data_IF_144525650749
#
_entry.id   IF_144525650749
#
_cell.length_a   1.000
_cell.length_b   1.000
_cell.length_c   1.000
_cell.angle_alpha   90.00
_cell.angle_beta   90.00
_cell.angle_gamma   90.00
#
_symmetry.space_group_name_H-M   'P 1'
#
loop_
_entity.id
_entity.type
_entity.pdbx_description
1 polymer ?
#
# COMPACT_ATOMS: atom_id res chain seq x y z
N UNK A 1 -8.69 11.60 -0.08
CA UNK A 1 -9.61 10.68 0.19
C UNK A 1 -10.53 10.58 1.01
N UNK A 2 -11.76 10.57 1.06
CA UNK A 2 -12.83 10.42 2.14
C UNK A 2 -13.14 8.93 1.96
N UNK A 3 -14.08 8.62 2.90
CA UNK A 3 -15.62 8.20 3.19
C UNK A 3 -16.52 8.31 3.90
N UNK A 4 -18.15 8.11 3.07
CA UNK A 4 -18.79 8.64 4.04
C UNK A 4 -20.00 7.23 4.41
N UNK A 5 -20.73 7.57 5.76
CA UNK A 5 -21.54 6.52 6.22
C UNK A 5 -23.05 7.05 6.10
N UNK A 6 -23.61 7.21 4.89
CA UNK A 6 -24.96 7.84 5.06
C UNK A 6 -25.84 7.75 5.60
N UNK A 7 -26.08 5.97 6.13
CA UNK A 7 -26.94 5.54 7.01
C UNK A 7 -26.44 4.27 7.42
N UNK A 8 -27.21 4.05 8.38
CA UNK A 8 -26.69 2.78 9.95
C UNK A 8 -26.50 1.71 8.38
N UNK A 9 -27.40 1.10 6.99
CA UNK A 9 -27.20 0.43 6.91
C UNK A 9 -25.46 0.34 6.01
N UNK A 10 -24.88 1.36 5.27
CA UNK A 10 -24.37 1.54 4.70
C UNK A 10 -22.80 1.63 5.52
N UNK A 11 -22.50 0.36 6.04
CA UNK A 11 -21.43 -0.44 6.77
C UNK A 11 -20.71 -0.53 5.15
N UNK A 12 -18.93 -0.22 5.63
CA UNK A 12 -18.36 -0.72 4.90
C UNK A 12 -18.60 -2.01 4.05
N UNK A 13 -18.18 -2.05 2.86
CA UNK A 13 -18.91 -3.36 2.07
C UNK A 13 -20.16 -4.12 1.42
N UNK A 14 -21.19 -3.44 2.49
CA UNK A 14 -22.69 -3.33 2.08
C UNK A 14 -22.98 -3.15 0.77
N UNK A 15 -22.42 -2.24 0.13
CA UNK A 15 -23.34 -1.96 -0.79
C UNK A 15 -24.39 -0.73 -0.88
N UNK A 16 -25.00 -0.56 0.10
CA UNK A 16 -26.49 -0.13 0.75
C UNK A 16 -26.50 1.77 0.94
N UNK A 17 -27.42 2.51 0.97
CA UNK A 17 -27.01 3.55 1.47
C UNK A 17 -27.24 4.19 -0.14
N UNK A 18 -27.74 5.42 0.02
CA UNK A 18 -27.96 6.49 -1.12
C UNK A 18 -26.73 7.28 -1.39
N UNK A 19 -26.43 7.70 -3.09
CA UNK A 19 -25.61 8.28 -3.17
C UNK A 19 -25.19 9.93 -2.34
N UNK A 20 -24.41 10.19 -2.20
CA UNK A 20 -24.24 11.13 -1.40
C UNK A 20 -23.58 12.54 -1.83
N UNK A 21 -23.95 14.01 -2.25
CA UNK A 21 -22.91 15.20 -2.60
C UNK A 21 -22.14 15.49 -1.43
N UNK A 22 -20.77 15.57 -2.05
CA UNK A 22 -20.08 15.77 -1.14
C UNK A 22 -19.12 17.23 -1.54
N UNK A 23 -19.40 18.67 -0.78
CA UNK A 23 -18.39 19.56 -0.98
C UNK A 23 -16.71 19.44 -0.59
N UNK A 24 -15.61 19.13 -1.28
CA UNK A 24 -14.59 19.56 -1.10
C UNK A 24 -14.10 20.77 -0.74
N UNK A 25 -12.97 21.28 -0.15
CA UNK A 25 -12.03 22.50 -0.02
C UNK A 25 -10.82 22.46 0.73
N UNK A 26 -9.67 23.06 -0.30
CA UNK A 26 -8.41 23.40 0.13
C UNK A 26 -8.00 24.31 0.56
N UNK A 27 -7.44 24.37 1.51
CA UNK A 27 -6.66 25.38 2.31
C UNK A 27 -5.30 25.54 3.12
N UNK A 28 -4.72 26.91 2.74
CA UNK A 28 -3.54 26.53 3.64
C UNK A 28 -3.55 27.19 4.81
N UNK A 29 -4.83 28.05 5.02
CA UNK A 29 -5.53 28.44 6.85
C UNK A 29 -5.98 26.83 6.87
N UNK A 30 -5.75 26.39 8.41
CA UNK A 30 -5.98 25.54 9.10
C UNK A 30 -7.35 25.89 9.37
N UNK A 31 -8.05 27.20 9.08
CA UNK A 31 -9.34 27.53 9.82
C UNK A 31 -10.18 27.57 8.44
N UNK A 32 -9.54 27.36 7.33
CA UNK A 32 -10.46 28.08 6.12
C UNK A 32 -10.91 29.53 6.18
N UNK A 33 -10.19 30.59 6.41
CA UNK A 33 -10.68 31.80 6.32
C UNK A 33 -10.22 31.93 4.82
N UNK A 34 -9.62 31.99 3.79
CA UNK A 34 -9.54 31.66 3.10
C UNK A 34 -9.52 30.00 2.03
N UNK A 35 -9.89 30.00 1.01
CA UNK A 35 -10.39 28.77 0.58
C UNK A 35 -9.45 28.71 -0.97
N UNK A 36 -8.47 27.99 -1.28
CA UNK A 36 -7.44 28.16 -2.45
C UNK A 36 -8.56 26.94 -3.84
N UNK A 37 -8.58 26.10 -3.27
CA UNK A 37 -9.48 25.58 -3.89
C UNK A 37 -10.80 24.70 -3.51
N UNK A 38 -11.83 24.61 -4.61
CA UNK A 38 -13.16 24.36 -3.98
C UNK A 38 -14.27 23.19 -5.15
N UNK A 39 -14.55 22.47 -4.41
CA UNK A 39 -15.34 21.45 -5.81
C UNK A 39 -16.39 20.43 -5.30
N UNK A 40 -17.01 20.12 -5.98
CA UNK A 40 -18.35 19.08 -5.63
C UNK A 40 -17.86 17.55 -6.30
N UNK A 41 -18.20 16.47 -5.54
CA UNK A 41 -18.01 14.96 -5.81
C UNK A 41 -19.07 14.43 -5.23
N UNK A 42 -19.48 13.17 -5.97
CA UNK A 42 -20.25 12.06 -5.18
C UNK A 42 -20.10 10.78 -4.76
N UNK A 43 -20.42 10.52 -3.86
CA UNK A 43 -19.89 9.73 -3.24
C UNK A 43 -20.55 8.64 -3.49
N UNK A 44 -20.93 7.41 -3.83
CA UNK A 44 -21.38 6.54 -4.78
C UNK A 44 -21.69 5.53 -3.95
N UNK A 45 -22.41 4.76 -3.57
CA UNK A 45 -22.54 3.15 -2.51
C UNK A 45 -21.80 2.64 -3.79
N UNK A 46 -22.25 2.31 -4.94
CA UNK A 46 -21.45 1.45 -5.45
C UNK A 46 -19.61 1.25 -5.50
N UNK A 47 -19.24 2.65 -5.29
CA UNK A 47 -17.72 2.94 -4.45
C UNK A 47 -17.74 2.84 -3.14
N UNK A 48 -18.56 2.04 -2.95
CA UNK A 48 -18.43 2.15 -0.99
C UNK A 48 -18.22 3.26 -0.38
N UNK A 49 -18.83 4.32 -0.64
CA UNK A 49 -19.29 5.85 -0.35
C UNK A 49 -18.01 6.45 -0.26
N UNK A 50 -16.56 5.64 -1.21
CA UNK A 50 -15.03 6.38 -1.42
C UNK A 50 -15.87 7.41 -2.45
N UNK A 51 -14.29 8.53 -2.40
CA UNK A 51 -14.13 9.37 -3.02
C UNK A 51 -12.66 10.08 -2.98
N UNK A 52 -11.80 10.00 -4.31
CA UNK A 52 -10.92 10.40 -4.70
C UNK A 52 -11.11 11.69 -5.00
N UNK A 53 -10.06 12.73 -4.86
CA UNK A 53 -9.71 14.21 -4.96
C UNK A 53 -9.05 14.44 -5.90
N UNK A 54 -8.85 15.17 -7.21
CA UNK A 54 -7.23 15.33 -7.41
C UNK A 54 -7.50 17.08 -7.60
N UNK A 55 -7.11 17.82 -6.92
CA UNK A 55 -7.31 19.62 -6.91
C UNK A 55 -6.18 19.92 -7.56
N UNK A 56 -6.13 20.85 -8.61
CA UNK A 56 -5.68 21.35 -9.97
C UNK A 56 -4.67 22.49 -9.06
N UNK A 57 -3.57 23.22 -9.30
CA UNK A 57 -3.40 24.39 -9.36
C UNK A 57 -3.11 25.00 -8.26
N UNK A 58 -2.64 24.03 -7.40
CA UNK A 58 -1.94 24.26 -6.14
C UNK A 58 -0.30 24.28 -6.10
N UNK A 59 -0.19 25.13 -5.18
CA UNK A 59 1.23 25.53 -5.01
C UNK A 59 2.19 24.97 -5.32
N UNK A 60 3.29 24.49 -5.59
CA UNK A 60 5.03 23.25 -5.24
C UNK A 60 5.27 23.68 -3.48
N UNK A 61 5.45 22.46 -2.98
CA UNK A 61 6.40 22.54 -1.40
C UNK A 61 5.29 23.19 -0.73
N UNK A 62 4.04 23.60 -0.97
CA UNK A 62 3.14 24.19 0.19
C UNK A 62 2.70 22.87 1.03
N UNK A 63 2.05 23.46 2.44
CA UNK A 63 1.11 22.85 3.04
C UNK A 63 -0.26 22.80 2.98
N UNK A 64 -1.02 22.45 2.87
CA UNK A 64 -2.31 22.31 2.67
C UNK A 64 -3.15 22.02 4.05
N UNK A 65 -4.19 22.27 4.28
CA UNK A 65 -5.52 21.39 4.67
C UNK A 65 -6.79 21.24 3.63
N UNK A 66 -7.61 20.37 4.22
CA UNK A 66 -8.61 19.93 3.58
C UNK A 66 -9.58 19.43 3.97
N UNK A 67 -11.12 19.55 4.00
CA UNK A 67 -12.17 18.91 4.47
C UNK A 67 -13.64 18.44 3.50
N UNK A 68 -14.31 17.75 3.86
CA UNK A 68 -14.77 17.26 3.01
C UNK A 68 -16.35 17.73 4.05
N UNK A 69 -17.88 18.24 3.18
CA UNK A 69 -18.99 18.86 3.84
C UNK A 69 -20.25 17.78 3.35
N UNK A 70 -20.98 17.61 3.38
CA UNK A 70 -22.15 16.73 3.29
C UNK A 70 -22.95 17.90 2.81
N UNK A 71 -23.50 17.47 1.75
CA UNK A 71 -24.21 18.81 0.83
C UNK A 71 -25.67 18.61 0.84
N UNK A 72 -25.86 17.01 1.07
CA UNK A 72 -27.53 16.68 1.06
C UNK A 72 -27.81 15.48 2.13
N UNK A 73 -28.81 15.16 2.17
CA UNK A 73 -29.49 14.42 3.41
C UNK A 73 -29.74 14.49 4.21
N UNK A 74 -29.96 13.67 5.45
CA UNK A 74 -30.25 13.90 6.78
C UNK A 74 -28.90 14.43 7.39
N UNK A 75 -28.13 14.53 6.88
CA UNK A 75 -26.37 14.52 7.60
C UNK A 75 -25.66 16.16 6.84
N UNK A 76 -26.71 16.74 6.53
CA UNK A 76 -26.38 17.81 5.20
C UNK A 76 -25.38 19.12 6.38
N UNK A 77 -24.49 19.62 6.06
CA UNK A 77 -23.67 20.25 7.36
C UNK A 77 -22.33 19.53 7.61
N UNK A 78 -22.32 17.99 7.87
CA UNK A 78 -21.61 17.82 8.60
C UNK A 78 -20.57 17.47 7.72
N UNK A 79 -19.10 18.18 8.14
CA UNK A 79 -17.56 17.77 7.66
C UNK A 79 -16.97 16.66 8.55
N UNK A 80 -15.81 16.35 7.46
CA UNK A 80 -15.01 15.69 7.50
C UNK A 80 -13.81 16.00 9.01
N UNK A 81 -12.95 15.04 9.52
CA UNK A 81 -11.51 15.28 10.14
C UNK A 81 -11.21 16.33 9.09
N UNK A 82 -10.38 17.21 9.38
CA UNK A 82 -9.63 18.22 8.37
C UNK A 82 -8.36 16.79 8.23
N UNK A 83 -7.84 17.58 7.53
CA UNK A 83 -6.76 16.45 6.58
C UNK A 83 -5.49 17.21 6.18
N UNK A 84 -4.64 17.30 6.68
CA UNK A 84 -3.25 18.01 6.28
C UNK A 84 -2.15 17.38 5.45
N UNK A 85 -1.77 17.77 4.27
CA UNK A 85 -0.88 16.84 3.07
C UNK A 85 0.04 18.59 2.95
N UNK A 86 1.31 17.80 1.88
CA UNK A 86 2.04 18.85 1.15
C UNK A 86 2.05 18.53 -0.08
N UNK A 87 2.15 19.40 -0.91
CA UNK A 87 2.32 19.70 -2.01
C UNK A 87 4.19 19.15 -2.63
N UNK A 88 4.23 18.14 -3.29
CA UNK A 88 5.34 18.07 -4.09
C UNK A 88 6.17 19.25 -4.25
N UNK A 89 7.84 19.23 -4.09
CA UNK A 89 8.29 20.68 -4.68
C UNK A 89 8.08 20.88 -5.95
N UNK A 90 8.44 22.24 -6.41
CA UNK A 90 8.93 22.10 -8.03
C UNK A 90 9.64 21.19 -8.75
N UNK A 91 9.91 20.95 -9.46
CA UNK A 91 10.78 19.83 -10.10
C UNK A 91 12.22 20.54 -10.04
N UNK A 92 12.37 21.47 -10.58
CA UNK A 92 13.84 22.34 -10.43
C UNK A 92 13.81 22.89 -9.36
N UNK A 93 12.93 22.63 -7.88
CA UNK A 93 13.63 23.34 -6.76
C UNK A 93 14.55 22.29 -6.23
N UNK A 94 15.77 23.57 -5.62
CA UNK A 94 16.58 22.91 -4.80
C UNK A 94 15.92 22.47 -3.58
N UNK A 95 16.35 21.12 -2.97
CA UNK A 95 15.67 20.62 -1.54
C UNK A 95 16.56 20.09 -1.01
N UNK A 96 17.08 20.45 0.36
CA UNK A 96 18.02 20.48 1.42
C UNK A 96 17.35 19.12 1.82
N UNK A 97 16.24 18.43 2.27
CA UNK A 97 16.00 17.39 3.05
C UNK A 97 14.62 16.89 2.73
N UNK A 98 14.67 15.69 2.80
CA UNK A 98 12.98 14.98 2.65
C UNK A 98 13.51 13.89 4.06
N UNK A 99 12.04 14.13 4.35
CA UNK A 99 12.05 13.24 5.88
C UNK A 99 10.46 12.19 5.61
N UNK A 100 10.94 11.00 5.42
CA UNK A 100 10.35 9.85 5.36
C UNK A 100 10.15 9.01 6.40
N UNK A 101 8.77 8.94 6.73
CA UNK A 101 7.97 7.59 7.65
C UNK A 101 7.77 6.29 6.87
N UNK A 102 9.00 5.45 6.72
CA UNK A 102 8.66 4.28 6.02
C UNK A 102 7.96 3.44 6.69
N UNK A 103 6.71 2.26 6.56
CA UNK A 103 5.81 1.51 6.88
C UNK A 103 5.41 0.27 6.76
N UNK A 104 5.29 -0.79 7.04
CA UNK A 104 4.24 -1.83 5.85
C UNK A 104 3.96 -2.80 7.44
N UNK A 105 3.62 -4.13 6.81
CA UNK A 105 2.81 -5.43 7.55
C UNK A 105 2.14 -4.65 9.18
N UNK A 106 0.83 -3.68 8.58
CA UNK A 106 -0.06 -3.71 9.41
C UNK A 106 -0.91 -4.53 10.19
N UNK A 107 -0.64 -5.69 10.86
CA UNK A 107 -1.28 -6.55 11.58
C UNK A 107 -2.43 -6.07 12.48
N UNK A 108 -3.80 -6.25 12.18
CA UNK A 108 -4.46 -5.75 13.12
C UNK A 108 -4.58 -6.52 14.31
N UNK A 109 -4.28 -7.74 14.26
CA UNK A 109 -4.79 -8.84 15.10
C UNK A 109 -3.36 -8.89 16.04
N UNK A 110 -2.45 -8.41 15.25
CA UNK A 110 -1.05 -8.89 16.21
C UNK A 110 -0.61 -7.80 17.30
N UNK A 111 -1.43 -6.81 17.19
CA UNK A 111 -1.17 -5.54 18.39
C UNK A 111 -2.10 -4.24 18.12
N UNK A 112 -1.72 -2.90 19.08
CA UNK A 112 -2.18 -1.60 18.42
C UNK A 112 -1.01 -0.81 17.49
N UNK A 113 -1.89 0.14 16.95
CA UNK A 113 -1.02 1.20 15.79
C UNK A 113 -0.08 1.86 17.12
N UNK A 114 0.45 1.82 17.53
CA UNK A 114 1.04 3.21 18.42
C UNK A 114 2.26 3.73 17.43
N UNK A 115 2.70 3.05 16.40
CA UNK A 115 3.74 3.66 15.89
C UNK A 115 2.84 4.55 14.58
N UNK A 116 1.98 4.43 14.42
CA UNK A 116 1.06 5.10 13.65
C UNK A 116 0.86 6.76 14.61
N UNK A 117 0.55 6.78 15.61
CA UNK A 117 0.65 7.64 16.24
C UNK A 117 1.39 8.40 16.62
N UNK A 118 3.18 7.74 16.99
CA UNK A 118 4.17 8.18 16.53
C UNK A 118 4.42 9.35 15.24
N UNK A 119 3.88 8.54 13.89
CA UNK A 119 3.96 9.44 12.96
C UNK A 119 2.97 10.40 12.96
N UNK A 120 1.84 10.11 13.60
CA UNK A 120 1.21 11.51 13.54
C UNK A 120 1.42 12.66 13.71
N UNK A 121 2.29 12.67 15.42
CA UNK A 121 2.85 13.62 16.15
C UNK A 121 3.97 14.20 15.42
N UNK A 122 4.92 13.22 14.82
CA UNK A 122 6.03 13.74 13.94
C UNK A 122 5.50 14.56 12.78
N UNK A 123 4.35 14.25 11.86
CA UNK A 123 4.01 14.79 10.82
C UNK A 123 3.00 15.84 11.22
N UNK A 124 2.52 16.59 12.33
CA UNK A 124 2.02 17.32 12.82
C UNK A 124 3.41 18.47 13.32
N UNK A 125 4.18 17.79 13.86
CA UNK A 125 5.80 18.81 14.24
C UNK A 125 6.12 19.23 13.30
N UNK A 126 6.37 18.79 12.12
CA UNK A 126 6.44 19.26 10.44
C UNK A 126 8.06 18.21 10.44
N UNK A 127 8.24 17.27 10.96
CA UNK A 127 9.34 16.52 11.01
C UNK A 127 9.74 15.59 10.38
N UNK A 128 8.50 14.88 9.76
CA UNK A 128 8.20 14.23 8.64
C UNK A 128 7.06 14.94 7.29
N UNK A 129 7.78 14.77 6.01
CA UNK A 129 7.18 14.70 5.05
C UNK A 129 6.12 14.31 4.10
N UNK A 130 6.12 12.90 4.23
CA UNK A 130 5.52 11.76 3.71
C UNK A 130 5.66 10.64 4.02
N UNK A 131 4.75 9.91 4.24
CA UNK A 131 4.33 8.48 4.87
C UNK A 131 4.42 7.34 3.71
N UNK A 132 5.44 6.62 3.38
CA UNK A 132 5.44 5.73 2.68
C UNK A 132 4.87 3.95 3.31
N UNK A 133 4.04 3.85 2.68
CA UNK A 133 3.47 2.58 3.40
C UNK A 133 3.93 1.12 1.81
N UNK A 134 4.87 0.57 2.08
CA UNK A 134 5.09 -0.52 1.75
C UNK A 134 4.20 -2.24 1.41
N UNK A 135 3.07 -2.44 1.30
CA UNK A 135 2.53 -3.16 1.35
C UNK A 135 1.77 -3.61 2.54
N UNK A 136 1.59 -4.60 2.81
CA UNK A 136 0.70 -5.11 3.71
C UNK A 136 -0.07 -4.23 4.77
N UNK A 137 -1.32 -3.54 4.10
CA UNK A 137 -1.57 -2.85 4.91
C UNK A 137 -3.07 -3.20 5.68
N UNK A 138 -3.40 -4.19 5.07
CA UNK A 138 -4.34 -4.92 5.47
C UNK A 138 -3.78 -7.09 5.18
N UNK A 139 -4.22 -7.60 6.14
CA UNK A 139 -4.14 -8.83 6.25
C UNK A 139 -5.52 -9.46 6.11
N UNK A 140 -5.53 -10.57 4.84
CA UNK A 140 -6.71 -11.74 4.11
C UNK A 140 -7.35 -12.71 5.67
N UNK A 141 -6.48 -13.23 5.85
CA UNK A 141 -6.68 -14.28 7.01
C UNK A 141 -7.98 -13.99 7.69
N UNK A 142 -8.63 -15.10 8.43
CA UNK A 142 -9.48 -15.36 8.98
C UNK A 142 -9.00 -15.08 10.72
N UNK A 143 -9.87 -14.14 11.37
CA UNK A 143 -9.61 -14.60 12.64
C UNK A 143 -8.67 -15.09 14.12
N UNK A 144 -7.63 -15.24 14.27
CA UNK A 144 -6.75 -15.56 14.41
C UNK A 144 -5.68 -16.89 13.93
N UNK A 145 -6.21 -16.85 12.99
CA UNK A 145 -5.04 -17.36 12.01
C UNK A 145 -3.05 -17.08 11.60
N UNK A 146 -3.45 -15.81 11.47
CA UNK A 146 -2.22 -15.06 11.08
C UNK A 146 -1.93 -14.08 12.77
N UNK A 147 -1.45 -14.60 13.98
CA UNK A 147 -1.83 -14.09 15.31
C UNK A 147 -0.10 -13.48 15.37
N UNK A 148 0.56 -12.08 16.10
CA UNK A 148 1.46 -11.95 16.25
C UNK A 148 2.42 -12.58 17.37
N UNK A 149 3.08 -12.69 17.91
CA UNK A 149 3.73 -13.06 19.24
C UNK A 149 3.16 -13.14 20.89
N UNK A 150 1.97 -12.30 20.70
CA UNK A 150 1.13 -12.28 21.89
C UNK A 150 -0.14 -12.57 21.73
N UNK A 151 -0.38 -13.70 20.91
CA UNK A 151 -1.70 -14.20 19.96
C UNK A 151 -2.68 -13.36 19.55
N UNK A 152 -4.41 -13.77 19.56
CA UNK A 152 -4.74 -12.75 19.14
C UNK A 152 -5.47 -11.68 19.98
N UNK A 153 -5.03 -10.10 19.75
CA UNK A 153 -4.63 -9.19 20.63
C UNK A 153 -6.38 -8.56 19.87
N UNK A 154 -6.36 -8.43 18.95
CA UNK A 154 -7.59 -7.61 18.42
C UNK A 154 -8.40 -8.49 17.38
N UNK A 155 -9.52 -8.80 17.36
CA UNK A 155 -9.72 -9.51 16.17
C UNK A 155 -10.12 -9.05 14.60
N UNK A 156 -9.61 -9.91 13.70
CA UNK A 156 -10.70 -9.30 12.43
C UNK A 156 -12.14 -9.18 12.47
N UNK A 157 -12.43 -7.86 11.49
CA UNK A 157 -13.84 -7.69 10.92
C UNK A 157 -13.74 -8.19 9.38
N UNK A 158 -14.30 -8.69 8.78
CA UNK A 158 -15.09 -9.85 8.85
C UNK A 158 -14.29 -10.98 9.47
N UNK A 159 -14.74 -11.94 10.35
CA UNK A 159 -13.80 -13.29 10.98
C UNK A 159 -13.46 -14.27 10.28
N UNK A 160 -13.86 -14.42 8.55
CA UNK A 160 -13.52 -15.21 7.93
C UNK A 160 -12.56 -14.58 7.17
N UNK A 161 -11.65 -15.48 6.46
CA UNK A 161 -11.03 -14.84 5.22
C UNK A 161 -11.54 -14.25 4.12
N UNK A 162 -11.31 -12.98 3.99
CA UNK A 162 -11.58 -11.88 3.07
C UNK A 162 -11.46 -12.78 1.33
N UNK A 163 -12.72 -12.75 0.79
CA UNK A 163 -12.42 -13.19 -0.80
C UNK A 163 -13.20 -12.05 -1.51
N UNK A 164 -14.40 -11.80 -1.36
CA UNK A 164 -15.06 -11.39 -2.24
C UNK A 164 -14.70 -9.42 -2.06
N UNK A 165 -15.01 -8.41 -3.03
CA UNK A 165 -15.35 -7.09 -2.83
C UNK A 165 -15.87 -6.75 -1.98
N UNK A 166 -17.04 -7.03 -0.98
CA UNK A 166 -17.64 -6.83 -0.07
C UNK A 166 -16.65 -7.41 1.05
N UNK A 167 -16.20 -8.16 1.74
CA UNK A 167 -15.22 -8.61 2.45
C UNK A 167 -14.06 -7.64 2.42
N UNK A 168 -13.35 -7.58 1.13
CA UNK A 168 -12.42 -7.08 1.27
C UNK A 168 -12.71 -5.17 1.47
N UNK A 169 -13.35 -4.51 1.02
CA UNK A 169 -14.05 -3.31 1.61
C UNK A 169 -14.64 -3.25 3.10
N UNK A 170 -14.97 -4.28 3.94
CA UNK A 170 -15.19 -4.09 5.43
C UNK A 170 -14.07 -4.35 6.10
N UNK A 171 -13.13 -4.86 5.35
CA UNK A 171 -11.95 -5.28 6.18
C UNK A 171 -11.14 -4.01 6.33
N UNK A 172 -11.26 -3.11 5.16
CA UNK A 172 -10.24 -1.94 4.84
C UNK A 172 -11.27 -0.96 5.65
N UNK A 173 -12.63 -1.21 5.84
CA UNK A 173 -13.81 -0.17 6.71
C UNK A 173 -13.12 -0.73 8.22
N UNK A 174 -12.80 -1.85 8.66
CA UNK A 174 -12.44 -2.56 10.02
C UNK A 174 -11.39 -1.98 9.98
N UNK A 175 -9.66 -1.74 9.71
CA UNK A 175 -8.45 -1.34 9.88
C UNK A 175 -9.09 0.50 9.53
N UNK A 176 -9.63 1.18 9.14
CA UNK A 176 -9.62 2.55 9.11
C UNK A 176 -10.57 3.37 9.94
N UNK A 177 -11.37 2.60 11.24
CA UNK A 177 -11.67 2.74 12.00
C UNK A 177 -10.40 2.67 13.59
N UNK A 178 -9.70 2.16 13.34
CA UNK A 178 -8.73 2.67 14.18
C UNK A 178 -8.08 4.22 14.23
N UNK A 179 -8.46 4.60 15.47
CA UNK A 179 -7.82 5.96 15.46
C UNK A 179 -6.69 6.61 15.65
N UNK A 180 -5.28 5.81 15.75
CA UNK A 180 -4.13 6.10 15.47
C UNK A 180 -3.59 6.21 14.15
N UNK A 181 -3.88 4.64 13.31
CA UNK A 181 -3.86 5.00 11.74
C UNK A 181 -4.62 6.08 10.98
N UNK A 182 -6.11 7.00 11.70
CA UNK A 182 -6.91 7.98 10.85
C UNK A 182 -6.22 8.79 11.40
N UNK A 183 -5.75 9.07 12.46
CA UNK A 183 -4.56 10.35 13.16
C UNK A 183 -3.27 10.41 11.86
N UNK A 184 -2.73 9.65 11.55
CA UNK A 184 -1.45 9.10 10.75
C UNK A 184 -1.78 9.81 8.94
N UNK A 185 -3.25 8.69 8.86
CA UNK A 185 -3.65 9.57 7.37
C UNK A 185 -4.07 11.14 7.35
N UNK A 186 -4.42 11.45 8.46
CA UNK A 186 -5.25 13.01 8.71
C UNK A 186 -3.76 14.14 8.68
N UNK A 187 -2.72 13.41 9.17
CA UNK A 187 -1.31 14.46 9.53
C UNK A 187 -0.08 14.84 8.54
N UNK A 188 -0.40 13.62 7.04
CA UNK A 188 0.77 13.80 6.35
C UNK A 188 0.06 13.27 5.20
N UNK A 189 0.76 13.14 3.95
CA UNK A 189 0.57 12.50 2.29
C UNK A 189 0.66 11.63 2.47
N UNK A 190 0.01 10.29 1.79
CA UNK A 190 0.64 8.93 1.88
C UNK A 190 0.93 8.54 0.72
N UNK A 191 2.11 7.91 0.11
CA UNK A 191 2.36 7.21 -0.71
C UNK A 191 2.33 5.41 -0.70
N UNK A 192 1.74 4.74 -1.32
CA UNK A 192 1.46 3.33 -1.12
C UNK A 192 1.47 2.81 -1.93
N UNK A 193 2.16 1.16 -2.17
CA UNK A 193 2.09 0.07 -3.05
C UNK A 193 1.29 -0.73 -2.06
N UNK A 194 1.23 -2.09 -3.05
CA UNK A 194 0.40 -3.33 -2.13
C UNK A 194 2.01 -4.38 -1.74
N UNK A 195 1.46 -5.34 -1.63
CA UNK A 195 2.65 -6.44 -1.39
C UNK A 195 1.12 -7.66 -1.73
N UNK A 196 1.38 -8.92 -0.88
CA UNK A 196 0.38 -9.92 -1.16
C UNK A 196 -0.78 -9.92 -0.35
N UNK A 197 -0.70 -9.40 1.03
CA UNK A 197 -2.00 -9.28 2.12
C UNK A 197 -3.20 -8.48 1.44
N UNK A 198 -3.00 -7.72 0.96
CA UNK A 198 -3.80 -6.98 -0.10
C UNK A 198 -4.71 -7.80 -0.67
N UNK A 199 -4.26 -8.93 -0.99
CA UNK A 199 -4.79 -9.77 -1.67
C UNK A 199 -4.97 -11.22 -1.24
N UNK A 200 -3.88 -12.12 -1.55
CA UNK A 200 -4.00 -13.13 -0.29
C UNK A 200 -1.81 -14.19 -0.60
N UNK A 201 -1.91 -14.47 0.64
CA UNK A 201 -0.54 -14.52 1.17
C UNK A 201 0.32 -15.09 -0.16
N UNK A 202 1.79 -14.96 -0.38
CA UNK A 202 2.46 -15.36 -1.17
C UNK A 202 1.86 -15.22 -2.43
N UNK A 203 0.73 -13.93 -3.28
CA UNK A 203 0.15 -13.74 -4.32
C UNK A 203 1.22 -13.55 -5.91
N UNK A 204 0.99 -14.06 -6.76
CA UNK A 204 2.01 -13.72 -8.02
C UNK A 204 0.84 -13.39 -9.23
N UNK A 205 1.21 -13.45 -10.42
CA UNK A 205 -0.14 -12.83 -11.61
C UNK A 205 -1.19 -13.70 -11.83
N UNK A 206 -0.85 -15.21 -11.58
CA UNK A 206 -1.48 -16.57 -11.65
C UNK A 206 -2.25 -16.93 -10.81
N UNK A 207 -1.54 -16.57 -9.64
CA UNK A 207 -2.38 -17.35 -8.19
C UNK A 207 -1.85 -16.92 -7.24
N UNK A 208 -2.14 -17.20 -6.15
CA UNK A 208 -1.48 -17.10 -4.87
C UNK A 208 -1.44 -18.50 -4.35
N UNK A 209 -0.17 -18.54 -3.23
CA UNK A 209 -0.31 -19.60 -1.80
C UNK A 209 -1.63 -19.96 -0.89
N UNK A 210 -1.40 -19.06 -0.60
CA UNK A 210 -3.21 -17.83 0.10
C UNK A 210 -4.24 -18.48 -0.58
N UNK A 211 -4.24 -18.99 -1.53
CA UNK A 211 -5.60 -19.37 -2.56
C UNK A 211 -6.17 -20.48 -3.01
N UNK A 212 -7.26 -21.14 -2.58
CA UNK A 212 -8.03 -22.13 -2.59
C UNK A 212 -8.71 -21.91 -3.76
N UNK A 213 -8.41 -22.32 -5.12
CA UNK A 213 -9.34 -22.26 -6.26
C UNK A 213 -10.69 -23.23 -6.46
N UNK A 214 -10.83 -23.76 -5.14
CA UNK A 214 -12.44 -24.47 -5.07
C UNK A 214 -13.18 -23.47 -4.08
N UNK A 215 -12.74 -22.65 -4.04
CA UNK A 215 -13.73 -21.00 -3.39
C UNK A 215 -13.95 -20.41 -3.87
N UNK A 216 -13.24 -19.64 -4.71
CA UNK A 216 -13.49 -19.03 -6.02
C UNK A 216 -12.27 -18.79 -7.22
N UNK A 217 -12.64 -18.28 -8.06
CA UNK A 217 -11.69 -18.07 -9.40
C UNK A 217 -10.36 -16.93 -8.99
N UNK A 218 -9.04 -17.21 -9.47
CA UNK A 218 -8.25 -16.25 -8.88
C UNK A 218 -8.16 -14.78 -9.23
N UNK A 219 -8.70 -14.62 -10.80
CA UNK A 219 -8.77 -13.22 -10.78
C UNK A 219 -9.81 -12.74 -10.58
N UNK A 220 -11.19 -13.34 -10.32
CA UNK A 220 -12.11 -12.11 -9.15
C UNK A 220 -12.08 -12.24 -8.15
N UNK A 221 -10.88 -13.06 -7.58
CA UNK A 221 -10.53 -12.73 -6.13
C UNK A 221 -9.55 -11.61 -6.11
N UNK A 222 -8.87 -11.70 -7.06
CA UNK A 222 -7.29 -10.54 -7.31
C UNK A 222 -8.23 -9.09 -7.62
N UNK A 223 -9.16 -9.60 -8.78
CA UNK A 223 -9.65 -7.99 -9.12
C UNK A 223 -10.54 -7.12 -8.12
N UNK A 224 -11.58 -7.92 -7.23
CA UNK A 224 -12.07 -7.57 -6.24
C UNK A 224 -10.98 -6.85 -5.12
N UNK A 225 -10.41 -7.91 -4.72
CA UNK A 225 -9.08 -6.94 -3.95
C UNK A 225 -8.17 -5.74 -4.43
N UNK A 226 -7.98 -5.71 -5.64
CA UNK A 226 -7.36 -4.38 -6.17
C UNK A 226 -8.60 -3.08 -6.26
N UNK A 227 -9.60 -3.66 -6.56
CA UNK A 227 -11.03 -2.45 -6.33
C UNK A 227 -10.93 -2.12 -4.99
N UNK A 228 -11.37 -2.96 -4.35
CA UNK A 228 -11.25 -2.45 -3.47
C UNK A 228 -10.00 -1.31 -2.35
N UNK A 229 -8.86 -1.82 -2.38
CA UNK A 229 -7.14 -1.22 -2.31
C UNK A 229 -7.86 0.37 -3.33
N UNK A 230 -7.89 0.08 -4.42
CA UNK A 230 -7.79 1.27 -4.90
C UNK A 230 -8.66 2.52 -4.69
N UNK A 231 -10.12 1.72 -3.60
CA UNK A 231 -11.40 2.77 -3.49
C UNK A 231 -10.59 3.36 -1.84
N UNK A 232 -9.88 2.34 -1.20
CA UNK A 232 -10.09 2.93 0.32
C UNK A 232 -9.02 3.74 0.57
N UNK A 233 -7.83 3.49 -0.33
CA UNK A 233 -6.32 4.22 -0.29
C UNK A 233 -6.19 5.23 -1.21
N UNK A 234 -5.27 6.34 -0.65
CA UNK A 234 -4.89 7.58 -1.81
C UNK A 234 -4.02 6.95 -2.76
N UNK A 235 -4.48 6.59 -3.88
CA UNK A 235 -3.33 6.17 -4.81
C UNK A 235 -4.34 6.30 -6.44
N UNK A 236 -3.31 7.02 -7.19
CA UNK A 236 -3.68 7.56 -8.58
C UNK A 236 -2.95 6.36 -9.53
N UNK A 237 -4.29 5.56 -9.80
CA UNK A 237 -4.21 4.67 -10.61
C UNK A 237 -5.22 3.64 -11.01
N UNK A 238 -5.12 2.46 -11.67
CA UNK A 238 -6.01 1.72 -12.04
C UNK A 238 -5.34 -0.04 -12.06
N UNK A 239 -6.26 -0.70 -11.76
CA UNK A 239 -5.53 -2.29 -11.62
C UNK A 239 -5.24 -2.72 -12.93
N UNK A 240 -4.40 -3.71 -12.67
CA UNK A 240 -2.97 -3.93 -14.00
C UNK A 240 -4.53 -4.87 -14.71
N UNK A 241 -5.31 -5.47 -14.40
CA UNK A 241 -6.37 -6.09 -15.03
C UNK A 241 -7.37 -5.75 -15.81
N UNK A 242 -7.07 -3.91 -15.80
CA UNK A 242 -7.81 -3.28 -16.40
C UNK A 242 -7.02 -2.13 -17.05
N UNK A 243 -6.09 -2.83 -17.51
CA UNK A 243 -4.56 -2.16 -18.04
C UNK A 243 -4.21 -1.16 -17.31
N UNK A 244 -4.53 -0.81 -15.94
CA UNK A 244 -3.73 0.36 -15.52
C UNK A 244 -2.36 0.00 -14.84
N UNK A 245 -1.95 0.77 -13.83
CA UNK A 245 -0.84 0.33 -13.34
C UNK A 245 -0.30 1.19 -11.47
N UNK A 246 0.15 0.92 -10.85
CA UNK A 246 0.26 1.51 -9.57
C UNK A 246 1.87 1.53 -9.67
N UNK A 247 2.90 1.24 -10.39
CA UNK A 247 4.08 1.64 -9.94
C UNK A 247 4.60 2.66 -10.79
N UNK A 248 5.03 3.42 -9.96
CA UNK A 248 5.45 5.47 -10.17
C UNK A 248 6.59 5.87 -9.83
N UNK A 249 6.83 6.81 -10.16
CA UNK A 249 7.87 7.78 -9.65
C UNK A 249 7.12 9.22 -9.12
N UNK A 250 7.62 9.51 -7.76
CA UNK A 250 7.46 10.72 -6.90
C UNK A 250 8.65 11.77 -7.02
N UNK A 251 8.49 12.82 -7.49
CA UNK A 251 9.65 13.79 -7.66
C UNK A 251 10.25 14.93 -6.69
N UNK A 252 10.88 14.39 -6.00
CA UNK A 252 10.82 15.57 -4.83
C UNK A 252 11.89 17.08 -5.07
N UNK A 253 11.74 17.52 -5.90
CA UNK A 253 12.92 18.80 -6.36
C UNK A 253 13.86 18.15 -7.54
N UNK A 254 14.98 18.54 -7.24
CA UNK A 254 16.60 17.84 -7.69
C UNK A 254 17.14 16.85 -6.37
N UNK A 255 16.39 16.83 -5.44
CA UNK A 255 17.35 15.79 -4.44
C UNK A 255 16.48 14.64 -4.45
N UNK A 256 15.79 14.26 -4.76
CA UNK A 256 15.48 12.93 -4.70
C UNK A 256 14.13 12.47 -5.63
N UNK A 257 14.54 11.30 -6.67
CA UNK A 257 12.87 10.53 -7.16
C UNK A 257 12.68 9.28 -6.28
N UNK A 258 11.55 8.66 -6.04
CA UNK A 258 11.05 7.53 -5.09
C UNK A 258 10.19 7.04 -6.39
N UNK A 259 10.80 6.02 -6.93
CA UNK A 259 10.28 5.22 -7.07
C UNK A 259 9.42 3.82 -6.67
N UNK A 260 8.48 3.77 -6.82
CA UNK A 260 7.26 2.91 -5.54
C UNK A 260 6.84 1.62 -6.89
N UNK A 261 7.65 0.58 -6.39
CA UNK A 261 7.36 -1.03 -7.71
C UNK A 261 6.05 -1.43 -6.74
N UNK A 262 5.32 -2.17 -8.05
CA UNK A 262 4.37 -3.40 -7.50
C UNK A 262 5.13 -4.80 -8.15
N UNK A 263 5.49 -5.68 -7.25
CA UNK A 263 5.95 -6.90 -7.42
C UNK A 263 5.30 -8.18 -6.82
N UNK A 264 3.85 -7.68 -7.48
CA UNK A 264 2.62 -8.78 -7.24
C UNK A 264 2.88 -8.91 -8.37
N UNK A 265 1.78 -8.00 -9.06
CA UNK A 265 0.92 -7.95 -10.63
C UNK A 265 1.16 -8.37 -11.32
N UNK A 266 2.89 -8.73 -11.80
CA UNK A 266 3.62 -8.75 -12.61
C UNK A 266 4.84 -9.91 -12.61
N UNK A 267 4.60 -10.63 -11.25
CA UNK A 267 5.70 -11.54 -10.95
C UNK A 267 5.02 -13.37 -11.93
N UNK A 268 6.34 -13.74 -11.80
CA UNK A 268 6.37 -15.15 -12.23
C UNK A 268 5.63 -15.98 -10.69
N UNK A 269 5.00 -17.04 -10.86
CA UNK A 269 4.70 -18.18 -9.60
C UNK A 269 5.98 -18.22 -8.66
N UNK A 270 6.00 -18.49 -7.36
CA UNK A 270 7.54 -18.54 -6.39
C UNK A 270 8.14 -20.00 -7.19
N UNK A 271 9.12 -19.93 -7.06
CA UNK A 271 9.89 -21.00 -7.64
C UNK A 271 10.31 -21.95 -6.59
N UNK A 272 10.58 -23.31 -6.89
CA UNK A 272 11.40 -24.25 -5.81
C UNK A 272 12.72 -23.88 -5.73
N UNK A 273 12.95 -24.39 -4.72
CA UNK A 273 14.45 -24.18 -3.77
C UNK A 273 15.33 -24.65 -4.93
N UNK A 274 15.16 -24.88 -5.89
CA UNK A 274 15.79 -26.03 -6.96
C UNK A 274 16.70 -24.51 -7.75
N UNK A 275 18.53 -24.37 -7.49
CA UNK A 275 18.80 -22.67 -7.98
C UNK A 275 18.55 -22.32 -9.00
N UNK A 276 19.04 -23.55 -10.63
CA UNK A 276 18.47 -23.32 -11.91
C UNK A 276 17.10 -22.11 -12.26
N UNK A 277 16.42 -22.82 -11.12
CA UNK A 277 14.85 -21.85 -11.12
C UNK A 277 15.25 -20.73 -10.81
N UNK A 278 15.68 -20.58 -9.75
CA UNK A 278 15.89 -18.84 -9.39
C UNK A 278 16.67 -18.32 -10.15
N UNK A 279 17.43 -18.66 -10.60
CA UNK A 279 18.52 -18.09 -11.89
C UNK A 279 18.15 -17.78 -13.10
N UNK A 280 16.90 -18.44 -13.71
CA UNK A 280 16.24 -18.19 -14.81
C UNK A 280 16.30 -17.08 -15.41
N UNK A 281 16.42 -16.71 -16.38
CA UNK A 281 16.04 -15.63 -16.80
C UNK A 281 14.71 -15.50 -17.38
N UNK A 282 13.53 -16.64 -17.51
CA UNK A 282 12.41 -16.60 -17.77
C UNK A 282 11.47 -15.96 -16.94
N UNK A 283 12.28 -16.00 -15.46
CA UNK A 283 11.63 -15.40 -14.31
C UNK A 283 11.82 -14.25 -13.99
N UNK A 284 10.49 -13.54 -13.51
CA UNK A 284 10.56 -12.07 -13.08
C UNK A 284 9.87 -11.65 -11.82
N UNK A 285 10.52 -10.83 -11.26
CA UNK A 285 9.60 -10.32 -10.00
C UNK A 285 8.58 -9.07 -10.52
N UNK A 286 9.14 -8.45 -11.35
CA UNK A 286 8.44 -6.75 -11.94
C UNK A 286 8.05 -6.91 -13.03
N UNK A 287 7.99 -8.11 -14.23
CA UNK A 287 7.56 -7.89 -14.99
C UNK A 287 8.94 -6.99 -16.55
N UNK A 288 8.56 -7.47 -17.73
CA UNK A 288 9.23 -7.20 -18.85
C UNK A 288 9.31 -4.95 -18.70
N UNK A 289 7.46 -5.07 -18.67
CA UNK A 289 7.35 -3.47 -18.57
C UNK A 289 7.78 -2.60 -17.98
N UNK A 290 7.96 -2.96 -16.27
CA UNK A 290 8.26 -2.29 -15.65
C UNK A 290 9.39 -2.03 -15.20
N UNK A 291 10.37 -3.06 -15.50
CA UNK A 291 11.47 -3.31 -15.57
C UNK A 291 12.63 -2.38 -16.69
N UNK A 292 12.01 -2.06 -17.78
CA UNK A 292 12.09 -1.51 -18.51
C UNK A 292 11.99 0.09 -18.30
N UNK A 293 10.83 0.35 -17.62
CA UNK A 293 10.81 1.65 -17.51
C UNK A 293 11.02 2.09 -16.09
N UNK A 294 11.97 0.99 -14.86
CA UNK A 294 12.43 1.74 -14.22
C UNK A 294 14.15 1.71 -14.32
N UNK A 295 14.41 0.86 -15.24
CA UNK A 295 15.65 1.22 -15.92
C UNK A 295 16.25 2.59 -16.69
N UNK A 296 14.80 2.67 -17.10
CA UNK A 296 14.93 3.71 -18.17
C UNK A 296 14.85 5.37 -17.06
N UNK A 297 14.41 5.43 -15.93
CA UNK A 297 14.34 6.34 -14.75
C UNK A 297 15.44 6.25 -13.92
N UNK A 298 16.04 5.12 -13.83
CA UNK A 298 17.53 5.30 -13.11
C UNK A 298 18.72 5.78 -13.90
N UNK A 299 18.33 5.32 -15.41
CA UNK A 299 19.74 6.12 -16.39
C UNK A 299 18.68 7.44 -16.98
N UNK A 300 18.39 8.15 -16.54
CA UNK A 300 18.22 9.09 -16.62
C UNK A 300 17.73 10.34 -15.91
N UNK A 301 17.97 9.83 -14.14
CA UNK A 301 17.86 10.49 -13.43
C UNK A 301 18.94 11.24 -13.21
N UNK A 302 18.55 12.65 -12.73
CA UNK A 302 19.44 13.48 -12.39
C UNK A 302 19.09 14.41 -11.12
N UNK A 303 18.55 13.61 -10.28
CA UNK A 303 18.19 13.33 -8.85
C UNK A 303 19.23 13.25 -8.17
N UNK A 304 19.91 14.03 -6.83
CA UNK A 304 21.21 13.29 -6.23
C UNK A 304 20.75 11.73 -5.65
N UNK A 305 19.20 11.55 -5.71
CA UNK A 305 18.98 10.18 -4.87
C UNK A 305 18.01 9.68 -5.24
N UNK A 306 17.90 8.41 -6.11
CA UNK A 306 16.63 7.38 -6.23
C UNK A 306 16.57 6.39 -5.56
N UNK A 307 15.33 6.57 -4.97
CA UNK A 307 14.76 5.63 -3.89
C UNK A 307 13.58 4.80 -4.49
N UNK A 308 14.47 3.39 -4.56
CA UNK A 308 13.07 2.36 -4.67
C UNK A 308 12.42 1.88 -3.67
N UNK A 309 11.16 2.04 -3.69
CA UNK A 309 10.23 1.05 -2.67
C UNK A 309 9.91 -0.54 -3.00
N UNK A 310 10.25 -1.04 -2.45
CA UNK A 310 10.74 -2.80 -2.61
C UNK A 310 9.85 -3.30 -1.42
N UNK A 311 8.46 -3.29 -1.67
CA UNK A 311 7.88 -4.44 -0.36
C UNK A 311 8.41 -5.73 -0.31
N UNK A 312 9.27 -6.68 -0.77
CA UNK A 312 10.49 -7.64 -0.62
C UNK A 312 11.83 -7.29 -0.09
N UNK A 313 12.18 -7.72 0.66
CA UNK A 313 13.88 -7.49 1.01
C UNK A 313 14.42 -7.63 -0.53
N UNK A 314 15.58 -6.71 -0.98
CA UNK A 314 16.33 -7.07 -1.92
C UNK A 314 17.42 -7.78 -2.04
N UNK A 315 17.81 -7.40 -0.40
CA UNK A 315 19.47 -7.98 0.00
C UNK A 315 19.44 -9.60 0.38
N UNK A 316 20.33 -10.08 0.00
CA UNK A 316 20.32 -11.50 0.04
C UNK A 316 20.31 -11.94 1.62
N UNK A 317 19.13 -13.08 1.59
CA UNK A 317 19.35 -13.70 3.14
C UNK A 317 19.62 -15.41 3.25
N UNK A 318 20.16 -15.30 2.92
CA UNK A 318 21.01 -17.02 3.32
C UNK A 318 21.61 -17.55 4.53
N UNK A 319 21.60 -18.89 4.35
CA UNK A 319 21.93 -19.38 5.72
C UNK A 319 23.63 -19.85 6.10
N UNK A 320 24.17 -18.56 4.91
CA UNK A 320 26.12 -18.62 5.01
C UNK A 320 26.44 -18.21 6.30
N UNK A 321 25.62 -17.04 7.27
CA UNK A 321 25.86 -16.44 8.32
C UNK A 321 25.40 -17.26 9.70
N UNK A 322 24.44 -18.03 9.16
CA UNK A 322 23.84 -19.39 10.39
C UNK A 322 24.90 -20.16 11.05
N UNK A 323 25.25 -20.01 12.34
CA UNK A 323 26.25 -21.24 12.87
C UNK A 323 26.13 -22.63 12.32
N UNK A 324 27.54 -23.15 11.90
CA UNK A 324 27.84 -24.38 10.96
C UNK A 324 27.36 -25.74 11.48
N UNK A 325 27.07 -25.96 12.82
CA UNK A 325 26.18 -26.73 13.32
C UNK A 325 24.58 -26.72 13.01
N UNK A 326 24.35 -25.51 13.25
CA UNK A 326 22.83 -24.95 13.07
C UNK A 326 22.47 -25.71 11.26
N UNK A 327 23.55 -25.00 10.22
CA UNK A 327 23.32 -25.68 9.09
C UNK A 327 23.51 -26.85 8.66
N UNK A 328 24.70 -28.01 9.14
CA UNK A 328 24.89 -28.84 9.38
C UNK A 328 23.74 -30.06 9.67
N UNK A 329 23.07 -29.28 10.22
CA UNK A 329 21.81 -29.84 11.35
C UNK A 329 20.55 -30.06 10.09
N UNK A 330 20.34 -28.58 9.57
CA UNK A 330 19.11 -28.21 7.70
C UNK A 330 19.49 -29.15 6.97
N UNK A 331 21.08 -29.10 6.71
CA UNK A 331 21.39 -29.98 5.49
C UNK A 331 21.15 -31.46 5.75
N UNK A 332 21.48 -31.43 7.15
CA UNK A 332 21.05 -33.22 7.25
C UNK A 332 19.39 -33.88 7.19
N UNK A 333 18.44 -32.85 7.69
CA UNK A 333 16.99 -33.03 7.58
C UNK A 333 16.33 -32.46 5.93
N UNK A 334 17.33 -31.75 4.99
CA UNK A 334 16.75 -31.69 3.12
C UNK A 334 17.79 -32.37 2.68
N UNK A 335 18.51 -33.03 3.20
CA UNK A 335 19.31 -33.36 2.32
C UNK A 335 19.99 -32.78 0.92
N UNK A 336 20.14 -31.30 1.13
CA UNK A 336 20.70 -30.46 0.78
C UNK A 336 22.29 -29.47 1.13
N UNK A 337 23.06 -28.94 -0.04
CA UNK A 337 23.42 -28.21 1.00
C UNK A 337 22.87 -26.99 0.79
N UNK A 338 22.76 -26.28 2.18
CA UNK A 338 22.33 -25.23 2.46
C UNK A 338 22.65 -24.23 2.40
N UNK A 339 23.94 -23.77 2.67
CA UNK A 339 25.07 -22.86 2.89
C UNK A 339 24.24 -21.50 2.00
N UNK A 340 24.14 -21.66 0.52
CA UNK A 340 23.76 -21.35 -0.42
C UNK A 340 22.11 -21.00 -0.97
N UNK A 341 21.24 -21.52 -0.12
CA UNK A 341 19.52 -21.49 -0.36
C UNK A 341 19.25 -20.62 0.78
N UNK A 342 18.43 -19.70 0.32
CA UNK A 342 18.32 -18.27 0.91
C UNK A 342 17.10 -19.21 1.35
N UNK A 343 16.49 -18.10 2.61
CA UNK A 343 15.73 -18.67 3.65
C UNK A 343 14.06 -18.04 3.36
N UNK A 344 13.82 -17.55 2.02
CA UNK A 344 12.52 -17.00 1.41
C UNK A 344 12.44 -16.65 0.02
N UNK A 345 12.05 -17.51 -0.97
CA UNK A 345 11.78 -17.73 -1.98
C UNK A 345 10.48 -16.48 -2.68
N UNK A 346 10.12 -16.19 -1.44
CA UNK A 346 8.93 -14.93 -1.96
C UNK A 346 9.72 -13.91 -2.07
N UNK A 347 10.95 -13.62 -2.20
CA UNK A 347 11.42 -12.30 -1.11
C UNK A 347 12.32 -12.12 -3.03
N UNK A 348 13.53 -11.24 -2.91
CA UNK A 348 14.24 -11.04 -4.26
C UNK A 348 15.08 -11.99 -4.67
N UNK A 349 15.21 -13.06 -3.59
CA UNK A 349 16.24 -14.01 -3.73
C UNK A 349 15.30 -15.21 -4.40
N UNK A 350 14.27 -15.48 -4.69
CA UNK A 350 13.52 -16.12 -5.51
C UNK A 350 13.36 -15.53 -7.27
N UNK A 351 14.15 -14.67 -7.44
CA UNK A 351 14.41 -13.41 -8.82
C UNK A 351 15.69 -12.81 -8.76
N UNK A 352 16.81 -14.25 -8.80
CA UNK A 352 17.92 -13.47 -9.12
C UNK A 352 18.66 -12.54 -10.12
N UNK A 353 18.27 -13.70 -11.27
CA UNK A 353 18.34 -12.65 -12.52
C UNK A 353 17.69 -11.50 -12.66
N UNK A 354 16.62 -11.54 -11.86
CA UNK A 354 15.35 -9.76 -12.64
C UNK A 354 16.50 -8.99 -11.43
N UNK A 355 17.05 -9.49 -9.81
CA UNK A 355 18.01 -8.31 -9.27
C UNK A 355 19.40 -8.21 -9.72
N UNK A 356 20.07 -9.21 -10.39
CA UNK A 356 21.25 -8.90 -10.94
C UNK A 356 21.65 -7.88 -11.97
N UNK A 357 20.14 -8.05 -12.54
CA UNK A 357 20.19 -7.17 -13.91
C UNK A 357 20.05 -5.37 -13.37
N UNK A 358 19.20 -5.67 -12.23
CA UNK A 358 18.85 -4.37 -11.77
C UNK A 358 19.92 -3.75 -10.91
N UNK A 359 20.95 -4.19 -10.41
CA UNK A 359 22.40 -3.85 -10.07
C UNK A 359 23.29 -3.61 -11.10
#
# INVERSE_FOLDING_TARGET
WTRVTPSVDAVPGSGAGPDVQLRWEVSEDPEFGVVERVGAVTARAAADHTVHVDPFGLRPGTVYHYRFTILDGEHAGRTSRIGRTRTAPADDADVEKLTLAVCSCANFEAGYFSAYSDIARRAYAGEIDVVVHMGDYLYEFASGEYVGKYGLVRPHVPTWEIRTLADYRSRYGHYRRDVELQEAHAAAPWVVTWDDHEIADDSWAGGAKGHDPFHSDWETRRDAAMQAYLEWLPVRGSAPSRGGRIYRTLRYGQLAEVHMLDLRSYRSAPGMLHPAQRTSVDRTIMGAEQFTWLANRLSTAKTRWNLIGTSVMMAPLNLLHVDQAVRSQLAGMVGLDVAGTPVNLDQWDGYAADRDRLL
#
